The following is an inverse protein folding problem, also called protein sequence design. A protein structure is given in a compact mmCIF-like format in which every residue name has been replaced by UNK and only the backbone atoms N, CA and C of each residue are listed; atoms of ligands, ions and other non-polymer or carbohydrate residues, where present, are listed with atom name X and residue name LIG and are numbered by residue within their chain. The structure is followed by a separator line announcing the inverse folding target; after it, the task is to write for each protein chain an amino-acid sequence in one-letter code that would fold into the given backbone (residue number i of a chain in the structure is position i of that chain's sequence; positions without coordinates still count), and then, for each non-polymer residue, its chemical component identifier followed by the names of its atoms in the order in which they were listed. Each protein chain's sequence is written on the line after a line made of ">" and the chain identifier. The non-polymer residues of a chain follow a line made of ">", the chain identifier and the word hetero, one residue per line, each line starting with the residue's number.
data_IF_980415181163
#
_entry.id   IF_980415181163
#
_cell.length_a   1.000
_cell.length_b   1.000
_cell.length_c   1.000
_cell.angle_alpha   90.00
_cell.angle_beta   90.00
_cell.angle_gamma   90.00
#
_symmetry.space_group_name_H-M   'P 1'
#
loop_
_entity.id
_entity.type
_entity.pdbx_description
1 polymer ?
#
# COMPACT_ATOMS: atom_id res chain seq x y z
N UNK A 1 39.43 -9.29 2.27
CA UNK A 1 37.84 -9.58 1.40
C UNK A 1 38.54 -9.16 -0.35
N UNK A 2 39.24 -8.04 -0.63
CA UNK A 2 39.94 -7.45 -1.69
C UNK A 2 40.17 -8.78 -2.08
N UNK A 3 41.56 -9.44 -1.70
CA UNK A 3 42.51 -10.73 -2.05
C UNK A 3 41.66 -11.42 -2.83
N UNK A 4 41.15 -11.56 -1.76
CA UNK A 4 40.33 -12.73 -2.63
C UNK A 4 39.34 -12.58 -3.56
N UNK A 5 38.66 -11.75 -3.86
CA UNK A 5 38.29 -10.96 -4.92
C UNK A 5 38.66 -11.00 -5.84
N UNK A 6 40.16 -10.80 -5.92
CA UNK A 6 41.27 -10.92 -7.11
C UNK A 6 41.96 -11.88 -7.54
N UNK A 7 42.06 -12.91 -6.24
CA UNK A 7 42.43 -14.55 -6.91
C UNK A 7 41.33 -14.86 -7.38
N UNK A 8 40.48 -14.81 -7.48
CA UNK A 8 38.71 -15.49 -8.11
C UNK A 8 38.15 -14.54 -9.07
N UNK A 9 39.18 -13.62 -9.70
CA UNK A 9 38.49 -13.29 -10.98
C UNK A 9 38.09 -14.05 -12.35
N UNK A 10 37.02 -13.92 -12.86
CA UNK A 10 36.03 -12.64 -12.47
C UNK A 10 35.10 -12.90 -11.49
N UNK A 11 35.40 -12.01 -10.59
CA UNK A 11 34.10 -11.49 -9.61
C UNK A 11 33.39 -10.65 -8.94
N UNK A 12 32.45 -11.05 -8.35
CA UNK A 12 31.57 -9.39 -7.54
C UNK A 12 31.50 -9.75 -6.53
N UNK A 13 32.32 -8.81 -5.65
CA UNK A 13 31.76 -8.17 -4.18
C UNK A 13 30.89 -7.40 -3.86
N UNK A 14 30.26 -7.82 -2.85
CA UNK A 14 28.57 -7.53 -2.60
C UNK A 14 29.01 -7.20 -0.97
N UNK A 15 28.88 -5.73 -1.03
CA UNK A 15 28.88 -4.94 0.76
C UNK A 15 27.24 -4.64 0.63
N UNK A 16 26.66 -5.03 1.75
CA UNK A 16 25.20 -4.68 2.64
C UNK A 16 25.43 -3.62 3.31
N UNK A 17 24.85 -2.83 3.36
CA UNK A 17 23.92 -1.85 4.45
C UNK A 17 25.88 -1.33 4.74
N UNK A 18 26.28 -0.45 3.58
CA UNK A 18 27.39 0.25 3.74
C UNK A 18 27.69 1.77 4.30
N UNK A 19 26.51 1.79 4.69
CA UNK A 19 26.27 3.51 5.84
C UNK A 19 27.05 2.58 6.83
N UNK A 20 26.81 1.82 7.35
CA UNK A 20 27.42 0.97 8.31
C UNK A 20 28.99 1.69 8.64
N UNK A 21 29.68 1.54 7.75
CA UNK A 21 31.04 1.70 7.59
C UNK A 21 31.40 3.35 6.56
N UNK A 22 30.87 3.36 5.72
CA UNK A 22 30.89 4.45 4.96
C UNK A 22 30.20 5.73 5.35
N UNK A 23 29.84 6.21 6.42
CA UNK A 23 29.20 7.22 6.96
C UNK A 23 29.70 8.29 7.62
N UNK A 24 29.55 9.60 6.90
CA UNK A 24 30.12 10.76 6.75
C UNK A 24 30.73 11.70 8.22
N UNK A 25 31.49 11.86 8.54
CA UNK A 25 31.79 12.68 9.85
C UNK A 25 30.48 13.12 10.29
N UNK A 26 30.02 13.24 11.49
CA UNK A 26 29.01 13.94 12.14
C UNK A 26 30.27 14.78 13.45
N UNK A 27 29.91 15.92 13.73
CA UNK A 27 30.92 16.71 14.21
C UNK A 27 30.17 16.65 15.84
N UNK A 28 30.64 15.08 16.50
CA UNK A 28 30.50 14.89 18.13
C UNK A 28 31.28 14.13 18.38
N UNK A 29 31.88 15.19 19.69
CA UNK A 29 32.75 14.88 20.47
C UNK A 29 32.38 13.86 21.34
N UNK A 30 32.97 12.72 20.58
CA UNK A 30 32.94 11.13 21.42
C UNK A 30 33.68 9.96 20.39
N UNK A 31 34.83 9.44 21.22
CA UNK A 31 35.71 8.40 20.57
C UNK A 31 35.09 7.19 20.27
N UNK A 32 34.17 7.09 19.16
CA UNK A 32 33.88 6.38 18.80
C UNK A 32 34.09 6.17 17.70
N UNK A 33 34.74 6.80 16.87
CA UNK A 33 34.84 7.57 14.99
C UNK A 33 36.03 6.69 14.69
N UNK A 34 37.19 6.34 15.56
CA UNK A 34 38.32 6.38 14.93
C UNK A 34 38.58 4.75 14.60
N UNK A 35 37.53 3.44 14.94
CA UNK A 35 37.90 2.13 14.41
C UNK A 35 37.22 2.51 13.25
N UNK A 36 35.71 3.23 12.39
CA UNK A 36 35.11 3.40 11.64
C UNK A 36 35.81 3.85 10.78
N UNK A 37 36.59 5.43 10.81
CA UNK A 37 37.39 6.00 10.17
C UNK A 37 38.63 4.73 9.27
N UNK A 38 38.98 4.56 10.56
CA UNK A 38 40.32 3.42 9.88
C UNK A 38 39.76 2.02 9.26
N UNK A 39 38.51 1.83 9.05
CA UNK A 39 37.48 1.23 8.47
C UNK A 39 37.40 1.78 7.05
N UNK A 40 36.88 2.81 7.04
CA UNK A 40 36.38 3.56 5.79
C UNK A 40 37.74 3.78 4.97
N UNK A 41 38.77 4.59 5.34
CA UNK A 41 39.92 4.21 4.40
C UNK A 41 40.84 3.21 4.33
N UNK A 42 40.75 2.29 5.06
CA UNK A 42 40.98 1.08 4.56
C UNK A 42 40.61 0.47 3.02
N UNK A 43 38.92 0.62 3.48
CA UNK A 43 38.53 0.61 1.87
C UNK A 43 38.74 1.01 0.95
N UNK A 44 38.61 2.67 1.38
CA UNK A 44 39.25 3.30 0.00
C UNK A 44 40.42 3.12 -0.41
N UNK A 45 41.85 2.58 0.38
CA UNK A 45 42.43 2.26 -0.43
C UNK A 45 42.89 1.11 -0.97
N UNK A 46 41.78 0.20 -0.49
CA UNK A 46 41.63 -0.94 -1.25
C UNK A 46 40.80 -0.84 -2.67
N UNK A 47 39.83 0.48 -2.65
CA UNK A 47 39.34 0.43 -3.85
C UNK A 47 39.93 1.42 -5.10
N UNK A 48 40.76 2.22 -4.99
CA UNK A 48 41.65 2.72 -5.68
C UNK A 48 43.50 1.99 -5.88
N UNK A 49 43.27 0.73 -5.18
CA UNK A 49 44.33 -0.27 -5.76
C UNK A 49 43.97 -1.50 -6.30
N UNK A 50 42.26 -1.40 -7.24
CA UNK A 50 42.23 -1.60 -8.23
C UNK A 50 42.47 -1.09 -9.50
N UNK A 51 42.76 -1.72 -10.80
CA UNK A 51 42.93 -1.05 -11.79
C UNK A 51 41.82 -2.22 -12.69
N UNK A 52 40.96 -1.09 -13.83
CA UNK A 52 40.07 -2.15 -14.40
C UNK A 52 40.07 -2.81 -15.30
N UNK A 53 41.51 -3.06 -15.32
CA UNK A 53 41.81 -4.74 -15.76
C UNK A 53 41.69 -5.96 -14.73
N UNK A 54 41.23 -5.52 -13.89
CA UNK A 54 41.40 -7.14 -13.00
C UNK A 54 39.59 -7.87 -12.81
N UNK A 55 39.02 -7.89 -13.12
CA UNK A 55 37.61 -7.93 -13.61
C UNK A 55 37.01 -8.39 -12.46
N UNK A 56 37.04 -7.38 -11.71
CA UNK A 56 36.80 -7.32 -10.42
C UNK A 56 35.83 -6.32 -10.38
N UNK A 57 33.86 -6.86 -9.84
CA UNK A 57 32.96 -5.91 -9.78
C UNK A 57 32.76 -5.07 -8.10
N UNK A 58 32.55 -4.08 -7.96
CA UNK A 58 32.45 -4.05 -6.28
C UNK A 58 31.02 -3.49 -6.54
N UNK A 59 29.82 -4.11 -6.00
CA UNK A 59 28.60 -3.54 -5.31
C UNK A 59 28.22 -3.34 -3.92
N UNK A 60 27.32 -1.98 -3.68
CA UNK A 60 26.81 -1.61 -2.43
C UNK A 60 25.93 -1.47 -2.84
N UNK A 61 25.09 -1.81 -1.14
CA UNK A 61 23.52 -1.51 -0.95
C UNK A 61 23.39 -0.48 0.08
N UNK A 62 22.67 0.22 0.20
CA UNK A 62 22.24 1.28 1.14
C UNK A 62 20.78 1.72 1.26
N UNK A 63 20.60 1.94 2.10
CA UNK A 63 19.17 2.81 2.16
C UNK A 63 19.25 3.97 2.42
N UNK A 64 20.44 4.63 2.79
CA UNK A 64 20.76 5.70 3.06
C UNK A 64 21.81 6.61 2.19
N UNK A 65 21.74 6.80 1.09
CA UNK A 65 23.08 7.21 0.63
C UNK A 65 23.47 8.68 0.87
N UNK A 66 22.24 9.59 1.55
CA UNK A 66 22.49 10.82 2.13
C UNK A 66 23.30 11.02 3.48
N UNK A 67 23.90 10.29 4.06
CA UNK A 67 24.64 10.00 4.92
C UNK A 67 26.06 9.33 4.60
N UNK A 68 26.00 8.64 3.81
CA UNK A 68 27.63 8.61 3.03
C UNK A 68 28.67 9.71 2.85
N UNK A 69 30.03 9.29 3.43
CA UNK A 69 30.91 9.71 2.74
C UNK A 69 30.88 10.30 1.63
N UNK A 70 31.01 11.01 1.06
CA UNK A 70 31.57 12.14 -0.44
C UNK A 70 32.51 11.48 -0.95
N UNK A 71 33.51 10.46 -0.64
CA UNK A 71 35.06 10.21 -0.73
C UNK A 71 34.74 9.06 -1.83
N UNK A 72 33.35 8.37 -0.99
CA UNK A 72 32.96 6.79 -1.52
C UNK A 72 32.59 7.01 -3.06
N UNK A 73 31.93 8.07 -3.11
CA UNK A 73 31.40 8.50 -4.38
C UNK A 73 31.79 9.14 -5.43
N UNK A 74 33.13 9.34 -5.03
CA UNK A 74 34.16 9.94 -5.95
C UNK A 74 34.41 8.72 -7.45
N UNK A 75 34.54 9.38 -8.39
CA UNK A 75 35.38 8.63 -9.59
C UNK A 75 36.62 7.72 -9.47
N UNK A 76 36.18 6.60 -10.21
CA UNK A 76 37.20 5.60 -9.38
C UNK A 76 37.24 4.73 -8.14
N UNK A 77 35.82 5.10 -7.53
CA UNK A 77 34.66 3.86 -6.07
C UNK A 77 33.63 3.63 -6.89
N UNK A 78 32.64 4.22 -6.21
CA UNK A 78 31.29 3.90 -6.48
C UNK A 78 31.03 5.15 -7.14
N UNK A 79 31.16 5.20 -8.39
CA UNK A 79 30.98 5.96 -9.67
C UNK A 79 29.81 5.69 -10.22
N UNK A 80 28.97 4.88 -10.00
CA UNK A 80 27.86 4.49 -10.15
C UNK A 80 26.41 4.28 -9.66
N UNK A 81 25.31 5.46 -9.19
CA UNK A 81 24.41 5.03 -8.24
C UNK A 81 22.94 4.59 -9.14
N UNK A 82 22.61 4.12 -8.78
CA UNK A 82 21.19 2.88 -9.46
C UNK A 82 20.58 3.11 -8.41
N UNK A 83 19.28 3.69 -8.39
CA UNK A 83 18.48 3.56 -7.20
C UNK A 83 17.61 2.50 -7.40
N UNK A 84 16.98 1.63 -6.85
CA UNK A 84 15.95 1.21 -6.95
C UNK A 84 14.99 1.12 -6.14
N UNK A 85 13.90 1.96 -7.25
CA UNK A 85 12.47 2.36 -6.28
C UNK A 85 11.36 1.65 -6.10
N UNK A 86 10.39 1.55 -4.92
CA UNK A 86 9.21 0.53 -4.95
C UNK A 86 8.81 0.18 -5.78
N UNK A 87 8.17 -0.82 -6.04
CA UNK A 87 7.73 -1.51 -7.31
C UNK A 87 6.26 -1.13 -7.64
N UNK A 88 6.11 -0.10 -9.03
CA UNK A 88 4.78 0.22 -9.54
C UNK A 88 3.76 -1.28 -9.86
N UNK A 89 2.56 -0.99 -9.83
CA UNK A 89 1.32 -1.98 -9.87
C UNK A 89 2.10 -2.67 -10.92
N UNK A 90 2.42 -3.35 -12.34
CA UNK A 90 3.21 -3.77 -13.08
C UNK A 90 3.93 -4.98 -12.26
N UNK A 91 4.62 -3.90 -11.77
CA UNK A 91 6.17 -4.45 -10.96
C UNK A 91 5.15 -5.48 -10.04
N UNK A 92 4.92 -5.01 -9.03
CA UNK A 92 4.19 -5.43 -8.13
C UNK A 92 3.26 -7.08 -8.50
N UNK A 93 2.96 -6.85 -9.80
CA UNK A 93 1.86 -8.30 -10.26
C UNK A 93 3.05 -9.18 -10.36
N UNK A 94 4.22 -8.54 -10.80
CA UNK A 94 5.32 -9.88 -11.54
C UNK A 94 5.64 -10.18 -10.38
N UNK A 95 5.74 -9.56 -9.40
CA UNK A 95 7.06 -10.08 -7.69
C UNK A 95 5.67 -11.62 -7.44
N UNK A 96 4.48 -10.57 -7.05
CA UNK A 96 3.20 -12.12 -6.71
C UNK A 96 3.59 -13.03 -7.25
N UNK A 97 3.42 -12.71 -8.83
CA UNK A 97 3.81 -14.28 -9.54
C UNK A 97 4.70 -14.88 -9.46
N UNK A 98 6.11 -14.42 -9.16
CA UNK A 98 7.10 -15.60 -8.90
C UNK A 98 6.99 -16.03 -7.83
N UNK A 99 6.88 -15.28 -6.59
CA UNK A 99 6.62 -15.45 -5.20
C UNK A 99 5.38 -16.42 -4.90
N UNK A 100 4.67 -16.37 -5.75
CA UNK A 100 3.11 -17.43 -5.75
C UNK A 100 3.59 -18.68 -6.76
N UNK A 101 4.24 -19.11 -7.40
CA UNK A 101 5.03 -20.04 -8.20
C UNK A 101 4.95 -21.70 -6.57
N UNK A 102 5.48 -20.32 -5.19
CA UNK A 102 5.85 -21.53 -4.06
C UNK A 102 4.52 -22.19 -3.41
N UNK A 103 3.61 -21.67 -3.71
CA UNK A 103 2.28 -21.48 -2.98
C UNK A 103 1.26 -22.18 -3.87
N UNK A 104 0.31 -23.40 -3.45
CA UNK A 104 -0.98 -23.61 -4.00
C UNK A 104 -1.84 -22.53 -3.87
N UNK A 105 -2.18 -21.89 -4.92
CA UNK A 105 -3.41 -20.93 -5.40
C UNK A 105 -4.64 -21.52 -5.45
N UNK A 106 -6.01 -20.84 -5.05
CA UNK A 106 -7.21 -21.44 -5.58
C UNK A 106 -7.28 -20.74 -6.65
N UNK A 107 -8.30 -21.78 -8.02
CA UNK A 107 -8.52 -21.51 -9.39
C UNK A 107 -9.54 -20.26 -9.40
N UNK A 108 -8.79 -19.27 -10.20
CA UNK A 108 -9.66 -18.00 -10.26
C UNK A 108 -8.78 -16.56 -9.63
N UNK A 109 -7.55 -17.09 -8.99
CA UNK A 109 -7.30 -16.17 -7.81
C UNK A 109 -6.66 -15.04 -8.51
N UNK A 110 -6.91 -13.77 -8.53
CA UNK A 110 -6.78 -12.41 -9.42
C UNK A 110 -5.81 -11.91 -8.62
N UNK A 111 -4.16 -12.54 -8.62
CA UNK A 111 -2.95 -11.38 -8.17
C UNK A 111 -3.30 -9.58 -8.61
N UNK A 112 -3.59 -9.85 -9.83
CA UNK A 112 -3.63 -8.15 -10.46
C UNK A 112 -4.91 -7.17 -9.51
N UNK A 113 -5.27 -7.61 -9.16
CA UNK A 113 -6.38 -7.17 -7.80
C UNK A 113 -6.08 -7.04 -6.32
N UNK A 114 -4.68 -7.90 -6.29
CA UNK A 114 -4.44 -7.54 -4.47
C UNK A 114 -2.85 -6.53 -4.50
N UNK A 115 -2.30 -6.94 -6.37
CA UNK A 115 -0.92 -6.04 -6.75
C UNK A 115 -1.29 -4.62 -6.39
N UNK A 116 -2.85 -3.60 -6.82
CA UNK A 116 -3.51 -2.68 -6.82
C UNK A 116 -4.00 -2.23 -4.86
N UNK A 117 -3.93 -3.08 -4.13
CA UNK A 117 -4.39 -3.16 -2.94
C UNK A 117 -2.77 -2.59 -1.74
N UNK A 118 -1.90 -2.85 -2.82
CA UNK A 118 -0.58 -2.84 -2.05
C UNK A 118 0.10 -1.93 -2.59
N UNK A 119 -0.55 -1.17 -2.54
CA UNK A 119 0.24 0.05 -2.92
C UNK A 119 1.11 0.63 -1.83
N UNK A 120 2.57 0.94 -2.83
CA UNK A 120 3.93 1.04 -1.47
C UNK A 120 4.61 0.15 -0.49
N UNK A 121 3.90 -1.14 -1.60
CA UNK A 121 4.62 -2.58 -0.56
C UNK A 121 6.13 -2.47 -1.40
N UNK A 122 7.31 -3.07 -0.44
CA UNK A 122 8.80 -3.75 -1.14
C UNK A 122 8.09 -5.07 -1.74
N UNK A 123 9.30 -5.12 -2.33
CA UNK A 123 9.27 -6.71 -2.98
C UNK A 123 8.96 -7.42 -1.75
N UNK A 124 9.67 -7.56 -1.08
CA UNK A 124 9.87 -7.76 0.61
C UNK A 124 8.68 -8.55 1.31
N UNK A 125 7.46 -7.57 1.43
CA UNK A 125 6.08 -7.00 2.02
C UNK A 125 5.53 -7.61 1.34
N UNK A 126 5.59 -7.25 0.01
CA UNK A 126 4.97 -8.87 -1.10
C UNK A 126 4.88 -10.08 -0.75
N UNK A 127 6.46 -10.71 -0.53
CA UNK A 127 6.92 -12.07 -0.35
C UNK A 127 6.28 -12.52 1.11
N UNK A 128 6.41 -11.68 2.05
CA UNK A 128 5.93 -11.91 3.41
C UNK A 128 4.04 -11.76 3.29
N UNK A 129 3.15 -11.06 2.49
CA UNK A 129 2.05 -11.41 2.25
C UNK A 129 1.72 -12.88 1.59
N UNK A 130 2.43 -13.14 0.93
CA UNK A 130 1.87 -14.62 -0.03
C UNK A 130 2.47 -15.24 1.03
N UNK A 131 3.26 -15.41 1.92
CA UNK A 131 3.92 -16.64 2.68
C UNK A 131 3.10 -16.65 4.10
N UNK A 132 2.65 -15.19 4.75
CA UNK A 132 1.31 -14.91 5.39
C UNK A 132 -0.04 -15.80 5.19
N UNK A 133 -0.29 -15.76 3.79
CA UNK A 133 -1.74 -16.11 3.28
C UNK A 133 -1.83 -17.71 3.52
N UNK A 134 -0.34 -18.13 2.75
CA UNK A 134 0.07 -19.96 3.31
C UNK A 134 -0.10 -20.17 4.37
N UNK A 135 -0.19 -19.54 5.74
CA UNK A 135 0.03 -20.00 6.81
C UNK A 135 -1.16 -19.88 7.35
N UNK A 136 -2.03 -18.90 6.46
CA UNK A 136 -3.22 -18.50 6.98
C UNK A 136 -4.87 -19.82 6.77
N UNK A 137 -4.09 -20.18 5.39
CA UNK A 137 -4.70 -21.70 4.94
C UNK A 137 -3.96 -22.82 5.40
N UNK A 138 -3.43 -22.53 5.92
CA UNK A 138 -2.81 -24.03 6.76
C UNK A 138 -3.41 -24.15 7.76
N UNK A 139 -3.58 -22.65 8.24
CA UNK A 139 -4.24 -23.12 9.89
C UNK A 139 -5.58 -23.20 10.00
N UNK A 140 -5.99 -23.17 8.41
CA UNK A 140 -7.89 -23.67 8.48
C UNK A 140 -7.91 -24.96 7.78
N UNK A 141 -6.68 -25.43 7.46
CA UNK A 141 -6.97 -26.52 7.01
C UNK A 141 -7.17 -26.33 5.17
N UNK A 142 -7.23 -25.59 4.44
CA UNK A 142 -7.33 -25.38 3.23
C UNK A 142 -6.36 -26.10 2.53
N UNK A 143 -7.06 -26.51 1.74
CA UNK A 143 -5.70 -27.18 0.29
C UNK A 143 -5.10 -26.32 -0.58
N UNK A 144 -5.55 -25.12 -0.79
CA UNK A 144 -5.27 -23.98 -1.41
C UNK A 144 -5.35 -22.63 -0.50
N UNK A 145 -4.78 -21.55 -1.17
CA UNK A 145 -4.91 -20.04 -0.90
C UNK A 145 -6.33 -19.63 -1.72
N UNK A 146 -7.28 -18.83 -1.21
CA UNK A 146 -8.15 -18.44 -1.71
C UNK A 146 -7.59 -16.81 -1.61
N UNK A 147 -8.75 -15.94 -2.29
CA UNK A 147 -8.75 -14.43 -2.42
C UNK A 147 -9.00 -14.04 -0.90
N UNK A 148 -9.39 -14.61 0.26
CA UNK A 148 -9.55 -13.90 1.10
C UNK A 148 -8.16 -14.23 2.23
N UNK A 149 -7.79 -15.44 2.43
CA UNK A 149 -6.70 -15.79 2.76
C UNK A 149 -5.55 -13.94 2.36
N UNK A 150 -5.55 -13.49 0.83
CA UNK A 150 -4.78 -12.96 0.79
C UNK A 150 -5.18 -11.53 0.93
N UNK A 151 -6.30 -11.51 0.96
CA UNK A 151 -6.72 -9.95 1.65
C UNK A 151 -6.34 -9.58 2.98
N UNK A 152 -6.56 -10.84 4.10
CA UNK A 152 -6.07 -11.23 5.24
C UNK A 152 -4.51 -11.07 5.69
N UNK A 153 -3.98 -11.48 4.98
CA UNK A 153 -2.36 -11.43 5.03
C UNK A 153 -2.06 -10.10 4.54
N UNK A 154 -2.90 -9.74 3.45
CA UNK A 154 -2.29 -7.94 2.78
C UNK A 154 -2.72 -6.92 4.21
N UNK A 155 -3.79 -7.24 4.43
CA UNK A 155 -4.09 -6.80 6.40
C UNK A 155 -3.30 -6.58 7.44
N UNK A 156 -3.11 -7.99 7.36
CA UNK A 156 -1.82 -8.47 8.45
C UNK A 156 -0.84 -7.40 8.70
N UNK A 157 -0.34 -7.36 7.19
CA UNK A 157 1.11 -7.19 7.03
C UNK A 157 0.65 -5.23 7.01
N UNK A 158 -0.29 -5.19 6.82
CA UNK A 158 -0.19 -3.39 6.04
C UNK A 158 -0.50 -3.05 8.07
N UNK A 159 -1.17 -3.53 8.83
CA UNK A 159 -2.08 -2.65 10.11
C UNK A 159 -1.85 -3.63 11.24
N UNK A 160 -1.27 -4.90 10.71
CA UNK A 160 -0.69 -6.23 11.97
C UNK A 160 -1.72 -6.87 12.15
N UNK A 161 -1.70 -7.48 13.06
CA UNK A 161 -3.01 -8.63 13.26
C UNK A 161 -3.86 -7.89 13.91
N UNK A 162 -5.01 -9.12 13.50
CA UNK A 162 -6.70 -8.76 14.20
C UNK A 162 -6.48 -8.87 15.49
N UNK A 163 -6.97 -7.71 16.39
CA UNK A 163 -7.09 -8.19 18.19
C UNK A 163 -8.27 -8.54 18.34
N UNK A 164 -9.10 -9.77 18.49
CA UNK A 164 -10.04 -10.11 18.81
C UNK A 164 -10.41 -10.36 20.45
N UNK A 165 -9.51 -10.05 20.58
CA UNK A 165 -9.61 -9.83 22.28
C UNK A 165 -9.54 -8.60 23.17
N UNK A 166 -9.68 -7.33 21.84
CA UNK A 166 -9.90 -6.35 22.70
C UNK A 166 -12.16 -6.23 21.96
N UNK A 167 -12.66 -6.39 22.88
CA UNK A 167 -13.78 -6.14 23.20
C UNK A 167 -14.34 -4.61 22.99
N UNK A 168 -14.92 -4.11 22.19
CA UNK A 168 -15.20 -2.98 22.18
C UNK A 168 -16.35 -2.69 22.37
N UNK A 169 -16.79 -1.89 23.52
CA UNK A 169 -18.17 -1.15 23.60
C UNK A 169 -18.59 -1.48 22.98
N UNK A 170 -20.28 -1.58 23.23
CA UNK A 170 -20.97 -1.16 22.00
C UNK A 170 -20.91 0.62 21.76
N UNK A 171 -20.63 1.01 22.42
CA UNK A 171 -20.76 2.57 22.48
C UNK A 171 -19.39 2.87 21.73
N UNK A 172 -18.16 2.36 21.58
CA UNK A 172 -16.67 2.25 20.76
C UNK A 172 -17.14 1.85 19.46
N UNK A 173 -18.14 0.81 19.43
CA UNK A 173 -18.21 0.00 18.18
C UNK A 173 -19.12 0.87 17.17
N UNK A 174 -20.38 1.53 18.12
CA UNK A 174 -21.14 2.77 17.52
C UNK A 174 -20.45 3.95 16.76
N UNK A 175 -19.27 4.47 17.84
CA UNK A 175 -18.81 5.44 17.22
C UNK A 175 -17.86 5.37 16.57
N UNK A 176 -16.87 3.93 16.36
CA UNK A 176 -16.45 3.74 15.35
C UNK A 176 -17.19 3.68 13.98
N UNK A 177 -18.34 3.04 14.11
CA UNK A 177 -18.96 2.56 12.43
C UNK A 177 -19.87 3.94 12.31
N UNK A 178 -19.81 5.16 12.57
CA UNK A 178 -20.20 6.42 12.36
C UNK A 178 -18.96 7.15 12.08
N UNK A 179 -18.02 6.65 12.50
CA UNK A 179 -16.43 7.19 11.84
C UNK A 179 -16.25 6.57 10.77
N UNK A 180 -16.11 5.79 10.56
CA UNK A 180 -15.65 5.09 9.06
C UNK A 180 -17.27 5.28 8.22
N UNK A 181 -18.10 4.88 8.47
CA UNK A 181 -19.23 5.40 7.67
C UNK A 181 -19.43 7.05 7.08
N UNK A 182 -18.51 7.47 7.83
CA UNK A 182 -18.68 9.04 7.29
C UNK A 182 -17.40 9.13 6.10
N UNK A 183 -16.44 8.36 6.51
CA UNK A 183 -15.08 8.24 5.26
C UNK A 183 -15.45 7.45 4.07
N UNK A 184 -16.72 7.05 4.51
CA UNK A 184 -17.40 5.83 3.51
C UNK A 184 -17.84 6.54 1.94
N UNK A 185 -18.46 7.16 2.95
CA UNK A 185 -20.09 8.09 2.43
C UNK A 185 -19.43 9.38 1.04
N UNK A 186 -18.69 10.11 2.35
CA UNK A 186 -18.04 11.32 1.41
C UNK A 186 -16.86 11.20 0.40
N UNK A 187 -16.11 10.03 0.32
CA UNK A 187 -15.33 9.33 -0.23
C UNK A 187 -15.83 8.71 -1.57
N UNK A 188 -17.33 8.05 -1.46
CA UNK A 188 -18.30 7.68 -2.68
C UNK A 188 -18.45 8.81 -3.16
N UNK A 189 -19.07 9.77 -2.36
CA UNK A 189 -19.97 11.44 -3.31
C UNK A 189 -18.73 12.31 -3.94
N UNK A 190 -17.66 12.28 -3.45
CA UNK A 190 -16.92 13.21 -3.77
C UNK A 190 -15.92 13.08 -5.18
N UNK A 191 -16.12 14.51 -6.34
CA UNK A 191 -15.62 14.00 -7.44
C UNK A 191 -13.73 13.63 -7.44
N UNK A 192 -13.65 12.45 -8.56
CA UNK A 192 -12.34 12.51 -8.28
C UNK A 192 -11.86 11.17 -7.50
N UNK A 193 -12.43 10.97 -6.71
CA UNK A 193 -12.26 9.88 -5.39
C UNK A 193 -12.12 8.33 -6.39
N UNK A 194 -11.06 7.23 -5.60
CA UNK A 194 -10.32 6.57 -5.93
C UNK A 194 -11.50 5.49 -5.35
N UNK A 195 -11.82 4.25 -6.29
CA UNK A 195 -13.32 3.87 -5.48
C UNK A 195 -13.00 2.87 -4.29
N UNK A 196 -13.90 2.28 -3.51
CA UNK A 196 -13.95 1.94 -2.37
C UNK A 196 -13.82 0.72 -2.18
N UNK A 197 -12.79 -0.02 -2.10
CA UNK A 197 -12.63 -1.64 -1.42
C UNK A 197 -13.47 -2.25 -0.60
N UNK A 198 -13.29 -1.75 0.29
CA UNK A 198 -14.02 -2.42 1.95
C UNK A 198 -13.55 -1.01 3.01
N UNK A 199 -14.54 -1.31 3.96
CA UNK A 199 -14.73 -0.64 5.46
C UNK A 199 -15.23 -1.56 6.45
N UNK A 200 -14.17 -1.48 7.54
CA UNK A 200 -13.99 -2.69 8.73
C UNK A 200 -14.18 -1.80 10.07
N UNK A 201 -14.89 -2.21 10.84
CA UNK A 201 -14.70 -1.91 12.51
C UNK A 201 -14.13 -2.68 12.91
N UNK A 202 -13.19 -3.61 12.83
CA UNK A 202 -12.59 -4.98 13.35
C UNK A 202 -11.04 -4.17 13.93
N UNK A 203 -10.89 -3.72 14.90
CA UNK A 203 -9.35 -2.86 15.54
C UNK A 203 -7.92 -4.24 15.22
N UNK A 204 -7.34 -3.22 14.35
CA UNK A 204 -5.80 -4.39 13.80
C UNK A 204 -4.43 -3.08 14.75
N UNK A 205 -3.81 -4.14 15.01
CA UNK A 205 -2.52 -3.73 15.69
C UNK A 205 -2.72 -2.85 16.46
N UNK A 206 -1.92 -1.92 17.08
CA UNK A 206 -2.02 -1.03 18.44
C UNK A 206 -2.87 0.36 18.59
N UNK A 207 -3.23 0.92 17.09
CA UNK A 207 -4.20 2.28 16.83
C UNK A 207 -5.38 2.03 16.09
N UNK A 208 -5.89 1.01 15.17
CA UNK A 208 -6.55 0.99 14.61
C UNK A 208 -7.88 0.64 14.73
N UNK A 209 -8.49 1.67 15.20
CA UNK A 209 -10.50 0.36 15.39
C UNK A 209 -11.15 0.64 14.54
N UNK A 210 -10.76 1.25 13.54
CA UNK A 210 -11.35 1.14 12.01
C UNK A 210 -10.72 1.53 10.89
N UNK A 211 -10.94 1.10 9.62
CA UNK A 211 -10.07 1.49 8.33
C UNK A 211 -11.53 1.33 7.19
N UNK A 212 -11.31 2.87 6.69
CA UNK A 212 -11.95 2.76 5.53
C UNK A 212 -10.52 3.01 4.14
N UNK A 213 -10.59 1.72 3.25
CA UNK A 213 -10.45 1.30 2.22
C UNK A 213 -10.23 1.81 0.95
N UNK A 214 -9.28 2.05 0.09
CA UNK A 214 -9.77 2.77 -1.63
C UNK A 214 -8.42 1.78 -2.17
N UNK A 215 -9.27 1.31 -3.70
CA UNK A 215 -8.33 0.61 -4.94
C UNK A 215 -8.19 1.33 -5.73
N UNK A 216 -7.06 1.60 -6.06
CA UNK A 216 -6.45 3.08 -6.71
C UNK A 216 -6.48 2.04 -8.34
N UNK A 217 -7.34 2.60 -9.36
CA UNK A 217 -7.42 1.81 -10.41
C UNK A 217 -6.18 1.80 -11.20
N UNK A 218 -5.31 2.45 -10.79
CA UNK A 218 -3.84 2.84 -11.42
C UNK A 218 -2.71 3.58 -10.46
N UNK A 219 -1.33 3.22 -10.48
CA UNK A 219 -0.87 4.10 -9.77
C UNK A 219 -0.67 5.60 -10.43
N UNK A 220 -0.85 6.37 -9.75
CA UNK A 220 -0.46 8.08 -10.47
C UNK A 220 0.85 8.54 -9.66
N UNK A 221 1.25 9.27 -10.17
CA UNK A 221 2.71 9.92 -10.04
C UNK A 221 1.79 11.53 -9.27
N UNK A 222 0.88 12.24 -10.43
CA UNK A 222 0.33 13.53 -10.33
C UNK A 222 -0.75 13.41 -9.64
N UNK A 223 -1.63 14.16 -8.87
CA UNK A 223 -3.10 14.91 -8.70
C UNK A 223 -3.43 16.01 -8.59
N UNK A 224 -4.50 15.71 -9.20
CA UNK A 224 -5.68 17.52 -9.69
C UNK A 224 -5.64 18.00 -8.20
N UNK A 225 -5.81 19.84 -8.16
CA UNK A 225 -6.60 20.44 -6.45
C UNK A 225 -8.05 19.45 -6.55
N UNK A 226 -8.98 19.72 -7.65
CA UNK A 226 -10.11 18.91 -7.14
C UNK A 226 -10.31 17.77 -6.21
N UNK A 227 -9.49 16.63 -6.97
CA UNK A 227 -9.00 15.39 -6.09
C UNK A 227 -8.35 15.39 -4.78
N UNK A 228 -7.62 16.33 -4.45
CA UNK A 228 -6.52 17.00 -3.31
C UNK A 228 -7.91 17.48 -2.15
N UNK A 229 -8.36 18.28 -2.63
CA UNK A 229 -9.73 18.80 -1.79
C UNK A 229 -11.09 17.84 -1.76
N UNK A 230 -11.33 16.90 -2.23
CA UNK A 230 -11.82 15.55 -1.77
C UNK A 230 -11.15 14.87 -1.40
N UNK A 231 -9.78 14.62 -0.90
CA UNK A 231 -9.23 13.69 -0.30
C UNK A 231 -9.28 14.07 1.55
N UNK A 232 -9.46 15.85 1.32
CA UNK A 232 -9.16 16.57 2.57
C UNK A 232 -10.87 16.26 3.45
N UNK A 233 -11.72 16.83 1.86
CA UNK A 233 -13.19 16.58 2.91
C UNK A 233 -13.46 15.09 3.48
N UNK A 234 -12.73 14.31 2.35
CA UNK A 234 -12.74 12.23 3.23
C UNK A 234 -11.82 12.63 4.32
N UNK A 235 -11.05 12.64 4.30
CA UNK A 235 -10.67 12.84 6.27
C UNK A 235 -10.76 13.79 7.26
N UNK A 236 -11.70 14.26 7.05
CA UNK A 236 -12.88 15.56 7.73
C UNK A 236 -13.89 14.53 8.17
N UNK A 237 -14.42 13.57 7.01
CA UNK A 237 -15.51 13.20 7.91
C UNK A 237 -15.67 12.73 8.44
N UNK A 238 -15.08 11.71 9.15
CA UNK A 238 -15.23 10.60 10.48
C UNK A 238 -15.30 11.90 11.38
N UNK A 239 -14.79 12.30 11.87
CA UNK A 239 -15.09 13.75 13.12
C UNK A 239 -16.44 14.19 12.38
N UNK A 240 -16.77 14.72 11.45
CA UNK A 240 -17.62 15.57 11.00
C UNK A 240 -18.80 14.34 11.45
N UNK A 241 -18.81 13.11 11.23
CA UNK A 241 -19.73 12.04 11.23
C UNK A 241 -20.38 11.74 12.72
N UNK A 242 -19.23 12.04 13.82
CA UNK A 242 -19.08 11.56 15.33
C UNK A 242 -20.04 13.33 15.93
N UNK A 243 -19.34 14.10 15.11
CA UNK A 243 -19.90 15.38 16.00
C UNK A 243 -21.76 15.56 15.60
N UNK A 244 -22.02 15.23 14.28
CA UNK A 244 -23.78 15.26 13.69
C UNK A 244 -24.29 13.81 14.37
N UNK A 245 -23.87 12.62 14.98
CA UNK A 245 -24.85 11.61 15.13
C UNK A 245 -24.05 11.84 16.88
N UNK A 246 -23.34 11.99 17.53
CA UNK A 246 -23.05 11.47 18.65
C UNK A 246 -23.28 12.79 19.23
N UNK A 247 -22.49 13.62 18.82
CA UNK A 247 -23.02 14.89 19.46
C UNK A 247 -21.50 15.64 20.37
N UNK A 248 -20.65 14.52 20.14
CA UNK A 248 -19.38 14.57 20.72
C UNK A 248 -18.13 14.08 19.75
N UNK A 249 -16.96 14.94 20.02
CA UNK A 249 -15.96 14.39 19.22
C UNK A 249 -14.49 13.73 19.56
N UNK A 250 -14.62 12.63 19.49
CA UNK A 250 -13.65 11.46 19.73
C UNK A 250 -12.11 11.71 19.54
N UNK A 251 -11.19 11.15 20.23
CA UNK A 251 -9.14 11.44 19.97
C UNK A 251 -9.17 10.86 18.64
N UNK A 252 -9.98 9.74 18.12
CA UNK A 252 -9.95 8.51 17.29
C UNK A 252 -9.74 9.65 15.82
N UNK A 253 -9.81 10.52 15.56
CA UNK A 253 -10.03 11.09 14.36
C UNK A 253 -8.59 12.25 14.27
N UNK A 254 -7.76 11.73 15.13
CA UNK A 254 -6.42 12.38 15.35
C UNK A 254 -5.29 11.94 13.97
N UNK A 255 -5.52 11.24 13.74
CA UNK A 255 -4.22 10.44 12.61
C UNK A 255 -5.10 11.28 11.15
N UNK A 256 -7.09 11.26 11.05
CA UNK A 256 -6.81 11.80 9.93
C UNK A 256 -6.25 13.25 9.85
N UNK A 257 -6.97 13.74 11.06
CA UNK A 257 -6.44 15.28 11.30
C UNK A 257 -5.01 15.60 10.93
N UNK A 258 -4.18 14.39 11.22
CA UNK A 258 -2.41 14.75 10.89
C UNK A 258 -2.62 14.47 9.83
N UNK A 259 -2.78 13.80 9.00
CA UNK A 259 -2.88 13.37 7.52
C UNK A 259 -3.05 15.03 6.74
N UNK A 260 -4.44 14.98 6.77
CA UNK A 260 -5.33 16.23 6.62
C UNK A 260 -4.34 17.76 6.59
N UNK A 261 -3.84 17.91 8.01
CA UNK A 261 -2.95 19.18 8.07
C UNK A 261 -1.90 19.30 6.77
N UNK A 262 -0.96 17.74 7.05
CA UNK A 262 -0.19 17.41 6.12
C UNK A 262 0.09 17.71 4.80
N UNK A 263 -1.41 17.30 4.26
CA UNK A 263 -1.45 17.68 2.80
C UNK A 263 -2.04 19.11 2.72
N UNK A 264 -2.75 19.18 3.35
CA UNK A 264 -2.43 21.34 3.14
C UNK A 264 -1.80 22.03 3.28
N UNK A 265 -0.75 21.58 4.15
CA UNK A 265 0.39 22.03 4.09
C UNK A 265 1.56 21.88 3.01
N UNK A 266 1.06 20.92 2.03
CA UNK A 266 2.45 20.47 0.79
C UNK A 266 1.32 21.31 -0.14
N UNK A 267 0.11 21.37 -0.28
CA UNK A 267 -0.90 21.89 -1.20
C UNK A 267 -0.05 23.65 -1.35
N UNK A 268 -0.24 24.32 0.13
CA UNK A 268 -0.46 25.26 0.27
C UNK A 268 1.60 25.79 -0.19
N UNK A 269 2.27 24.83 0.94
CA UNK A 269 3.82 24.95 0.74
C UNK A 269 4.54 24.77 -0.76
N UNK A 270 4.55 23.14 -1.09
CA UNK A 270 5.19 22.60 -1.68
C UNK A 270 4.65 22.97 -3.44
N UNK A 271 3.45 22.69 -3.59
CA UNK A 271 2.15 22.85 -4.49
C UNK A 271 1.95 24.14 -5.39
N UNK A 272 2.35 24.93 -4.81
CA UNK A 272 1.69 26.45 -4.78
C UNK A 272 -0.11 26.75 -5.23
N UNK A 273 -0.86 25.48 -4.46
CA UNK A 273 -2.22 25.60 -5.03
C UNK A 273 -3.45 26.64 -3.99
N UNK A 274 -2.54 27.54 -3.17
CA UNK A 274 -3.03 28.75 -2.78
C UNK A 274 -3.25 30.43 -3.87
N UNK A 275 -4.57 30.42 -3.46
CA UNK A 275 -4.61 31.74 -4.80
C UNK A 275 -3.72 32.83 -4.30
N UNK A 276 -3.59 32.74 -2.42
CA UNK A 276 -3.71 33.82 -2.35
C UNK A 276 -1.81 34.30 -1.74
N UNK A 277 -1.09 33.09 -1.96
CA UNK A 277 0.16 32.80 -1.63
C UNK A 277 0.80 32.52 -3.27
N UNK A 278 0.13 32.05 -4.44
CA UNK A 278 0.37 31.88 -5.85
C UNK A 278 0.73 30.61 -5.94
N UNK A 279 1.82 30.61 -7.27
CA UNK A 279 2.55 29.55 -7.62
C UNK A 279 4.16 29.59 -7.06
N UNK A 280 4.24 29.27 -5.64
CA UNK A 280 5.70 29.44 -5.34
C UNK A 280 5.71 28.66 -4.47
N UNK A 281 7.40 27.99 -4.12
CA UNK A 281 7.96 26.91 -3.37
C UNK A 281 7.63 27.25 -1.75
N UNK A 282 7.08 27.23 -0.33
CA UNK A 282 8.19 28.28 0.68
C UNK A 282 8.34 26.59 1.07
N UNK A 283 9.92 26.88 2.43
CA UNK A 283 10.53 26.34 2.97
C UNK A 283 11.51 25.29 1.71
N UNK A 284 12.26 25.22 1.61
CA UNK A 284 13.21 24.68 0.72
C UNK A 284 13.28 23.17 1.43
N UNK A 285 12.87 22.07 1.35
CA UNK A 285 13.30 20.49 2.29
C UNK A 285 14.34 20.77 1.43
N UNK A 286 15.38 20.81 2.07
CA UNK A 286 16.41 19.63 2.21
C UNK A 286 15.25 18.97 3.30
N UNK A 287 15.50 17.62 2.66
CA UNK A 287 15.07 16.60 3.37
C UNK A 287 16.01 15.94 3.97
N UNK A 288 16.58 16.69 5.37
CA UNK A 288 17.71 16.00 6.34
C UNK A 288 17.13 15.30 7.53
N UNK A 289 16.13 14.52 7.02
CA UNK A 289 15.95 13.38 7.87
C UNK A 289 16.80 12.91 8.94
N UNK A 290 17.12 13.08 9.97
CA UNK A 290 17.44 12.03 10.87
C UNK A 290 18.68 12.75 11.88
N UNK A 291 18.51 14.08 12.80
CA UNK A 291 18.88 14.14 13.68
C UNK A 291 17.60 14.19 14.95
N UNK A 292 17.77 13.67 16.21
CA UNK A 292 17.19 13.82 17.23
C UNK A 292 17.91 14.97 17.87
N UNK A 293 17.77 15.91 17.30
CA UNK A 293 18.01 17.49 17.77
C UNK A 293 16.84 18.33 16.74
N UNK A 294 15.65 18.91 17.90
CA UNK A 294 15.17 20.23 17.12
C UNK A 294 16.55 21.37 16.37
N UNK A 295 16.90 20.68 14.80
CA UNK A 295 17.76 21.75 14.11
C UNK A 295 16.43 22.62 14.31
N UNK A 296 16.94 23.78 14.45
CA UNK A 296 15.58 25.23 14.31
C UNK A 296 15.72 25.23 12.58
N UNK A 297 14.28 24.74 11.95
CA UNK A 297 14.18 24.98 10.39
C UNK A 297 14.43 26.42 10.61
N UNK A 298 15.31 26.57 9.82
CA UNK A 298 15.43 28.39 8.92
C UNK A 298 14.61 28.19 8.18
N UNK A 299 13.14 28.82 8.56
CA UNK A 299 12.24 29.15 7.61
C UNK A 299 12.88 30.11 6.72
N UNK A 300 13.20 29.87 5.62
CA UNK A 300 13.15 30.52 4.44
C UNK A 300 12.56 31.85 4.54
N UNK A 301 11.37 32.10 5.06
CA UNK A 301 10.18 33.25 4.89
C UNK A 301 10.11 33.66 6.19
N UNK A 302 9.13 35.03 6.27
CA UNK A 302 9.31 35.92 7.45
C UNK A 302 8.03 35.38 8.38
N UNK A 303 7.94 35.41 9.42
CA UNK A 303 7.03 35.42 10.02
C UNK A 303 5.57 36.11 9.68
N UNK A 304 5.54 36.77 8.86
CA UNK A 304 4.36 37.28 8.09
C UNK A 304 3.73 36.57 7.42
N UNK A 305 5.11 35.84 6.25
CA UNK A 305 4.55 34.54 5.32
C UNK A 305 4.05 33.42 5.94
N UNK A 306 4.56 32.99 7.82
CA UNK A 306 4.28 32.11 7.98
C UNK A 306 2.72 32.10 8.42
N UNK A 307 2.75 32.89 9.11
CA UNK A 307 0.89 33.08 9.52
C UNK A 307 0.44 33.32 8.22
N UNK A 308 0.34 34.04 7.52
CA UNK A 308 -0.25 33.77 5.99
C UNK A 308 -0.78 32.35 5.62
N UNK A 309 0.65 31.36 5.39
CA UNK A 309 0.59 30.00 4.78
C UNK A 309 -0.24 29.02 6.20
N UNK A 310 -0.29 29.34 7.69
CA UNK A 310 -0.93 28.71 8.45
C UNK A 310 -2.79 29.48 8.45
N UNK A 311 -3.14 30.41 8.10
CA UNK A 311 -4.08 31.04 7.52
C UNK A 311 -5.17 30.18 6.45
N UNK A 312 -4.48 29.94 5.32
CA UNK A 312 -4.86 29.37 4.23
C UNK A 312 -4.64 27.80 4.73
N UNK A 313 -3.37 27.43 5.47
CA UNK A 313 -3.84 26.03 5.82
C UNK A 313 -5.59 25.50 6.40
N UNK A 314 -5.35 27.23 7.31
CA UNK A 314 -6.83 26.52 8.16
C UNK A 314 -7.81 26.90 7.57
N UNK A 315 -8.20 27.66 6.47
CA UNK A 315 -9.25 28.32 5.63
C UNK A 315 -9.26 26.88 4.62
N UNK A 316 -8.09 26.20 3.90
CA UNK A 316 -8.81 24.52 3.41
C UNK A 316 -9.04 23.53 4.31
N UNK A 317 -8.65 23.58 5.92
CA UNK A 317 -9.51 22.31 6.20
C UNK A 317 -10.74 22.83 6.79
N UNK A 318 -11.30 24.12 7.42
CA UNK A 318 -12.14 24.70 7.41
C UNK A 318 -12.87 24.53 5.90
N UNK A 319 -12.64 24.78 4.98
CA UNK A 319 -13.47 24.52 3.74
C UNK A 319 -14.22 22.79 3.52
N UNK A 320 -13.01 22.20 3.42
CA UNK A 320 -12.90 20.80 3.54
C UNK A 320 -14.07 20.10 4.76
N UNK A 321 -14.08 20.80 5.97
CA UNK A 321 -14.79 20.44 7.00
C UNK A 321 -16.31 20.56 6.79
N UNK A 322 -16.45 21.84 6.34
CA UNK A 322 -17.81 22.39 5.46
C UNK A 322 -18.66 20.89 4.53
N UNK A 323 -17.67 21.24 3.54
CA UNK A 323 -17.84 20.11 2.48
C UNK A 323 -18.70 18.89 2.67
N UNK A 324 -17.97 18.16 3.95
CA UNK A 324 -18.10 17.27 4.41
C UNK A 324 -19.27 17.14 5.00
N UNK A 325 -19.98 18.12 5.98
CA UNK A 325 -20.80 17.98 6.93
C UNK A 325 -21.97 18.36 6.19
N UNK A 326 -22.10 19.36 5.04
CA UNK A 326 -22.95 19.26 3.97
C UNK A 326 -23.29 17.96 3.16
N UNK A 327 -22.31 17.27 3.00
CA UNK A 327 -22.84 16.33 2.28
C UNK A 327 -23.42 15.06 3.24
N UNK A 328 -22.83 15.12 4.30
CA UNK A 328 -23.08 13.78 5.23
C UNK A 328 -24.37 14.26 6.07
N UNK A 329 -25.12 15.62 6.17
CA UNK A 329 -26.45 16.33 6.64
C UNK A 329 -27.14 15.80 5.49
N UNK A 330 -27.09 16.09 4.07
CA UNK A 330 -27.64 16.26 3.18
C UNK A 330 -27.88 14.41 2.70
N UNK A 331 -26.73 13.75 3.20
CA UNK A 331 -27.00 12.05 2.86
C UNK A 331 -27.62 11.62 4.11
N UNK A 332 -27.99 11.95 5.40
CA UNK A 332 -28.17 11.58 6.82
C UNK A 332 -28.78 10.04 6.84
N UNK A 333 -29.51 10.44 6.34
CA UNK A 333 -30.37 8.57 6.09
C UNK A 333 -29.31 7.56 5.43
N UNK A 334 -28.89 7.57 4.32
CA UNK A 334 -27.61 7.34 4.09
C UNK A 334 -26.50 6.81 4.97
N UNK A 335 -25.86 7.57 5.88
CA UNK A 335 -25.37 7.35 6.94
C UNK A 335 -25.53 6.26 7.85
N UNK A 336 -26.65 6.55 8.37
CA UNK A 336 -27.47 5.89 9.46
C UNK A 336 -27.68 4.46 8.95
N UNK A 337 -27.56 4.06 8.11
CA UNK A 337 -27.83 2.97 6.80
C UNK A 337 -26.18 2.36 7.39
N UNK A 338 -25.74 2.96 6.50
CA UNK A 338 -24.73 2.13 6.25
C UNK A 338 -23.82 1.85 7.68
N UNK A 339 -24.16 3.03 8.82
CA UNK A 339 -23.41 2.70 9.71
C UNK A 339 -24.12 1.54 10.64
N UNK A 340 -25.62 1.18 10.83
CA UNK A 340 -25.74 0.28 11.39
C UNK A 340 -25.83 -1.36 10.91
N UNK A 341 -25.33 -1.32 9.24
CA UNK A 341 -25.06 -2.19 8.21
C UNK A 341 -23.34 -2.74 8.86
N UNK A 342 -23.12 -1.84 9.12
CA UNK A 342 -21.62 -1.78 9.85
C UNK A 342 -20.77 -2.50 11.27
N UNK A 343 -22.42 -1.96 12.22
CA UNK A 343 -22.33 -2.68 13.19
C UNK A 343 -22.64 -3.91 13.10
N UNK A 344 -23.82 -4.25 12.27
CA UNK A 344 -24.19 -5.47 12.44
C UNK A 344 -23.38 -7.03 11.41
N UNK A 345 -22.63 -6.38 10.31
CA UNK A 345 -21.60 -7.09 9.34
C UNK A 345 -19.91 -7.28 10.15
N UNK A 346 -19.40 -5.73 10.45
CA UNK A 346 -18.17 -5.23 11.33
C UNK A 346 -17.28 -5.09 9.76
N UNK A 347 -17.48 -5.78 8.65
CA UNK A 347 -17.17 -5.06 7.49
C UNK A 347 -18.20 -5.33 5.97
N UNK A 348 -18.25 -4.30 5.17
CA UNK A 348 -18.74 -3.83 4.30
C UNK A 348 -18.15 -3.73 2.95
N UNK A 349 -18.22 -4.41 2.16
CA UNK A 349 -17.67 -4.14 0.54
C UNK A 349 -17.49 -2.71 -0.01
N UNK A 350 -16.83 -2.22 -0.78
CA UNK A 350 -17.45 -1.01 -1.98
C UNK A 350 -18.45 -1.09 -2.46
N UNK A 351 -19.01 -2.43 -2.90
CA UNK A 351 -19.83 -2.52 -3.90
C UNK A 351 -21.48 -2.28 -2.94
N UNK A 352 -21.37 -3.07 -1.43
CA UNK A 352 -22.54 -2.93 -0.64
C UNK A 352 -22.74 -1.40 -0.76
N UNK A 353 -21.63 -0.29 -0.37
CA UNK A 353 -21.70 1.32 0.05
C UNK A 353 -22.32 1.55 -1.47
N UNK A 354 -21.77 1.81 -2.59
CA UNK A 354 -22.30 2.20 -4.06
C UNK A 354 -23.42 1.31 -4.26
N UNK A 355 -23.97 0.89 -4.20
CA UNK A 355 -25.40 0.13 -3.83
C UNK A 355 -26.04 1.05 -2.86
N UNK A 356 -26.11 1.40 -1.53
CA UNK A 356 -26.56 1.73 -0.59
C UNK A 356 -26.88 3.35 -1.24
N UNK A 357 -25.69 3.51 -1.71
CA UNK A 357 -25.47 5.47 -2.39
C UNK A 357 -26.44 5.28 -3.69
N UNK A 358 -26.28 4.92 -4.28
CA UNK A 358 -27.36 4.94 -5.57
C UNK A 358 -28.65 4.57 -5.57
N UNK A 359 -29.14 3.36 -4.67
CA UNK A 359 -30.39 2.68 -4.65
C UNK A 359 -31.12 3.14 -3.30
N UNK A 360 -30.55 3.67 -2.24
CA UNK A 360 -31.11 3.48 -0.69
C UNK A 360 -31.22 2.60 -0.12
N UNK A 361 -30.53 1.48 -0.80
CA UNK A 361 -30.95 -0.38 -0.11
C UNK A 361 -29.70 -1.02 -0.67
N UNK A 362 -29.19 -2.06 0.21
CA UNK A 362 -28.43 -3.36 -0.50
C UNK A 362 -29.90 -3.84 -1.48
N UNK A 363 -29.18 -4.82 -2.73
CA UNK A 363 -29.58 -5.73 -3.08
C UNK A 363 -29.46 -6.91 -2.64
N UNK A 364 -30.61 -7.59 -2.83
CA UNK A 364 -30.26 -9.21 -2.65
C UNK A 364 -29.14 -10.17 -3.11
N UNK A 365 -29.23 -11.12 -2.97
CA UNK A 365 -28.14 -11.46 -4.04
C UNK A 365 -28.25 -12.23 -5.47
N UNK A 366 -29.31 -12.35 -5.77
CA UNK A 366 -30.40 -12.26 -6.68
C UNK A 366 -30.56 -11.48 -7.45
N UNK A 367 -30.86 -10.19 -6.67
CA UNK A 367 -30.70 -8.82 -7.14
C UNK A 367 -29.19 -8.29 -7.97
N UNK A 368 -28.35 -8.64 -7.66
CA UNK A 368 -26.75 -8.79 -8.00
C UNK A 368 -26.45 -9.97 -9.10
N UNK A 369 -26.81 -10.91 -9.11
CA UNK A 369 -26.66 -12.01 -10.30
C UNK A 369 -26.50 -10.94 -11.55
N UNK A 370 -25.52 -11.13 -12.41
CA UNK A 370 -26.40 -10.46 -13.77
C UNK A 370 -27.04 -11.23 -14.71
N UNK A 371 -27.88 -10.48 -15.42
CA UNK A 371 -29.07 -10.64 -16.27
C UNK A 371 -28.75 -11.52 -17.02
N UNK A 372 -27.37 -12.05 -17.42
CA UNK A 372 -26.67 -12.92 -18.61
C UNK A 372 -25.39 -13.69 -17.56
N UNK A 373 -26.43 -14.69 -17.00
CA UNK A 373 -25.56 -16.01 -17.19
C UNK A 373 -26.67 -16.86 -18.33
N UNK A 374 -25.97 -17.21 -19.22
CA UNK A 374 -26.85 -18.05 -20.06
C UNK A 374 -27.41 -19.21 -19.42
N UNK A 375 -28.75 -19.44 -20.04
CA UNK A 375 -29.53 -20.29 -19.09
C UNK A 375 -29.02 -21.97 -19.66
N UNK A 376 -28.37 -22.72 -18.46
CA UNK A 376 -27.68 -24.39 -18.74
C UNK A 376 -29.01 -24.79 -19.52
N UNK A 377 -28.80 -25.17 -20.39
CA UNK A 377 -29.81 -25.43 -21.56
C UNK A 377 -30.35 -26.80 -20.94
N UNK A 378 -31.34 -27.46 -20.56
CA UNK A 378 -31.57 -28.83 -20.29
C UNK A 378 -31.30 -29.76 -20.42
N UNK A 379 -30.33 -31.00 -20.21
CA UNK A 379 -29.90 -32.02 -20.66
C UNK A 379 -30.84 -32.88 -21.03
N UNK A 380 -30.94 -33.87 -22.17
CA UNK A 380 -32.45 -34.96 -22.38
C UNK A 380 -32.22 -35.60 -21.19
N UNK A 381 -33.58 -36.04 -20.85
CA UNK A 381 -34.09 -37.24 -20.06
C UNK A 381 -33.42 -38.44 -21.24
N UNK A 382 -33.15 -39.18 -20.19
CA UNK A 382 -32.78 -40.49 -20.35
C UNK A 382 -34.15 -41.38 -21.29
N UNK A 383 -34.39 -41.95 -22.01
CA UNK A 383 -35.51 -42.71 -21.86
C UNK A 383 -34.56 -44.36 -22.49
N UNK A 384 -35.00 -45.39 -21.99
CA UNK A 384 -34.20 -46.99 -21.65
C UNK A 384 -35.10 -47.44 -23.14
N UNK A 385 -34.20 -48.27 -23.76
CA UNK A 385 -34.08 -49.58 -24.15
C UNK A 385 -33.56 -50.59 -25.24
N UNK A 386 -33.12 -51.57 -25.69
CA UNK A 386 -33.37 -52.43 -24.99
C UNK A 386 -31.52 -53.56 -25.86
N UNK A 387 -30.88 -54.14 -24.69
CA UNK A 387 -30.65 -55.63 -25.66
C UNK A 387 -29.46 -55.86 -26.78
N UNK A 388 -28.41 -56.61 -26.25
CA UNK A 388 -27.62 -57.32 -27.10
C UNK A 388 -26.64 -56.61 -27.88
N UNK A 389 -25.94 -57.31 -26.88
CA UNK A 389 -24.59 -57.51 -26.82
C UNK A 389 -24.27 -59.37 -27.62
N UNK A 390 -23.52 -59.87 -28.69
CA UNK A 390 -22.13 -60.09 -28.13
C UNK A 390 -21.49 -60.00 -29.12
N UNK A 391 -19.47 -60.41 -28.98
CA UNK A 391 -18.63 -59.88 -29.15
C UNK A 391 -17.86 -61.25 -29.73
N UNK A 392 -16.70 -61.33 -30.74
CA UNK A 392 -15.92 -60.57 -31.52
C UNK A 392 -15.41 -61.59 -32.89
N UNK A 393 -14.11 -61.73 -33.25
CA UNK A 393 -13.28 -61.64 -32.88
C UNK A 393 -11.71 -60.83 -34.21
N UNK A 394 -10.57 -60.42 -33.84
CA UNK A 394 -9.33 -60.97 -33.79
C UNK A 394 -9.01 -60.98 -35.39
N UNK A 395 -8.26 -59.54 -35.98
CA UNK A 395 -6.94 -59.86 -36.35
C UNK A 395 -5.62 -59.27 -36.18
N UNK A 396 -4.37 -59.65 -36.20
CA UNK A 396 -2.99 -58.70 -35.76
C UNK A 396 -2.51 -59.20 -37.04
N UNK A 397 -1.48 -57.56 -37.49
CA UNK A 397 -0.84 -58.12 -38.55
C UNK A 397 0.52 -56.63 -38.71
N UNK A 398 1.41 -56.57 -37.89
CA UNK A 398 3.11 -56.39 -38.38
C UNK A 398 3.59 -55.59 -39.24
N UNK A 399 5.06 -54.69 -39.36
CA UNK A 399 5.51 -54.74 -39.47
C UNK A 399 5.63 -53.50 -40.42
N UNK A 400 6.32 -52.74 -41.06
CA UNK A 400 8.04 -52.86 -40.95
C UNK A 400 8.25 -51.35 -41.56
N UNK A 401 9.68 -50.70 -40.90
CA UNK A 401 10.81 -49.71 -41.44
C UNK A 401 10.95 -49.57 -42.63
N UNK A 402 11.20 -48.37 -42.84
CA UNK A 402 11.79 -47.70 -43.97
C UNK A 402 12.20 -46.09 -43.69
N UNK A 403 13.06 -45.33 -43.39
CA UNK A 403 13.66 -44.64 -43.98
C UNK A 403 14.18 -44.10 -45.84
N UNK A 404 14.67 -42.88 -45.33
CA UNK A 404 14.80 -42.10 -46.82
C UNK A 404 14.01 -40.83 -47.36
N UNK A 405 14.10 -39.11 -46.91
CA UNK A 405 15.36 -38.72 -47.37
C UNK A 405 15.45 -37.15 -45.94
#
# INVERSE_FOLDING_TARGET
>A
MFEQGKKNAPSIIFIDEIDAVGRSRFSGIGGGHDEREQTLNALLVEMDGFETQDGVIIIAATNRPDVLDQALLRPGRFDRQIVIDLPVLEGREEILKIHAQKIKLAPGTDLRRLARGTSGFSGADLANLLNEAALLASRQAKAAVDILDLEEARDKVRWGRERRSRVLDEEEKRLTAYHESGHALVLQLVEKSEPLHKITIIPRGTSYLGATMQLPKKDRHTEGLIKLKGMLAGWMAGRVAEELVLGDISTGAGNDLKQATRLARLMVCNWGMSAELGPQTFGAQEELLFLGREVARNQDFSEETARRIDQEVNKLLREAYARAKHILETHRAKLDLIANLLIERETLEGRDIEEIVKHGRLLSEEERAPADAPAQADGPAQAASDGADPAPPVAVSTDTAAQDE
#
